data_IF_333570947984
#
_entry.id   IF_333570947984
#
_cell.length_a   1.000
_cell.length_b   1.000
_cell.length_c   1.000
_cell.angle_alpha   90.00
_cell.angle_beta   90.00
_cell.angle_gamma   90.00
#
_symmetry.space_group_name_H-M   'P 1'
#
loop_
_entity.id
_entity.type
_entity.pdbx_description
1 polymer ?
#
# COMPACT_ATOMS: atom_id res chain seq x y z
N UNK A 1 -29.20 -42.70 26.09
CA UNK A 1 -27.69 -42.67 26.10
C UNK A 1 -27.68 -41.32 26.27
N UNK A 2 -26.69 -41.00 27.26
CA UNK A 2 -26.93 -39.84 27.89
C UNK A 2 -25.35 -39.18 27.15
N UNK A 3 -25.25 -37.80 26.73
CA UNK A 3 -24.43 -37.51 26.22
C UNK A 3 -23.04 -36.56 27.08
N UNK A 4 -21.99 -37.75 26.79
CA UNK A 4 -20.83 -37.18 27.59
C UNK A 4 -20.31 -35.92 27.03
N UNK A 5 -20.72 -34.75 27.63
CA UNK A 5 -20.32 -33.49 27.69
C UNK A 5 -19.98 -32.74 28.88
N UNK A 6 -18.81 -32.72 28.88
CA UNK A 6 -17.56 -31.38 30.33
C UNK A 6 -18.29 -30.51 30.55
N UNK A 7 -18.56 -29.83 29.78
CA UNK A 7 -19.13 -28.51 30.33
C UNK A 7 -20.62 -28.59 28.83
N UNK A 8 -21.74 -27.74 29.30
CA UNK A 8 -22.62 -27.16 28.57
C UNK A 8 -22.61 -25.92 28.22
N UNK A 9 -21.96 -25.76 27.20
CA UNK A 9 -22.03 -24.30 26.81
C UNK A 9 -23.02 -23.59 25.62
N UNK A 10 -23.58 -22.86 26.76
CA UNK A 10 -25.12 -22.09 24.95
C UNK A 10 -24.30 -22.48 24.15
N UNK A 11 -24.95 -22.22 22.68
CA UNK A 11 -24.41 -22.22 21.21
C UNK A 11 -24.39 -21.17 21.32
N UNK A 12 -23.51 -20.15 21.24
CA UNK A 12 -23.51 -19.01 20.59
C UNK A 12 -23.23 -19.13 19.45
N UNK A 13 -24.63 -18.20 18.96
CA UNK A 13 -25.37 -18.07 17.72
C UNK A 13 -24.27 -17.14 16.89
N UNK A 14 -23.21 -16.87 16.51
CA UNK A 14 -22.50 -16.41 15.90
C UNK A 14 -22.92 -16.38 14.84
N UNK A 15 -23.81 -15.04 14.39
CA UNK A 15 -24.35 -14.73 12.80
C UNK A 15 -22.82 -14.26 12.39
N UNK A 16 -22.13 -14.42 11.40
CA UNK A 16 -21.19 -13.65 10.94
C UNK A 16 -21.64 -11.99 10.68
N UNK A 17 -20.63 -11.16 10.62
CA UNK A 17 -20.76 -10.22 10.40
C UNK A 17 -21.31 -9.56 8.54
N UNK A 18 -22.57 -8.87 8.76
CA UNK A 18 -22.96 -8.59 7.14
C UNK A 18 -21.71 -8.34 6.00
N UNK A 19 -21.54 -8.66 4.98
CA UNK A 19 -20.46 -8.33 4.17
C UNK A 19 -20.55 -6.71 3.80
N UNK A 20 -19.06 -6.73 3.99
CA UNK A 20 -18.93 -5.25 3.78
C UNK A 20 -19.00 -5.01 2.56
N UNK A 21 -19.90 -4.04 1.73
CA UNK A 21 -20.01 -3.96 0.47
C UNK A 21 -18.97 -2.88 0.05
N UNK A 22 -17.50 -3.16 0.27
CA UNK A 22 -16.45 -2.15 -0.21
C UNK A 22 -16.79 -1.72 -1.81
N UNK A 23 -16.65 -0.46 -2.32
CA UNK A 23 -16.32 -0.13 -3.54
C UNK A 23 -14.83 -1.05 -3.72
N UNK A 24 -14.23 -1.23 -5.41
CA UNK A 24 -13.12 -1.69 -5.56
C UNK A 24 -11.90 -0.76 -5.30
N UNK A 25 -12.10 0.90 -4.70
CA UNK A 25 -10.76 1.25 -4.45
C UNK A 25 -10.44 1.34 -3.04
N UNK A 26 -11.62 1.59 -2.48
CA UNK A 26 -11.78 1.46 -1.10
C UNK A 26 -11.45 -0.23 -0.21
N UNK A 27 -11.55 -0.99 -1.43
CA UNK A 27 -11.05 -2.15 -0.98
C UNK A 27 -9.19 -2.62 -1.02
N UNK A 28 -9.02 -1.66 -2.16
CA UNK A 28 -7.88 -1.33 -2.89
C UNK A 28 -6.64 -0.07 -1.68
N UNK A 29 -7.47 0.57 -0.51
CA UNK A 29 -7.07 1.82 -0.37
C UNK A 29 -6.82 0.46 1.08
N UNK A 30 -7.58 0.16 1.74
CA UNK A 30 -7.54 -0.80 2.85
C UNK A 30 -6.35 -1.86 2.50
N UNK A 31 -5.96 -2.81 1.72
CA UNK A 31 -4.67 -3.39 1.49
C UNK A 31 -3.83 -2.52 1.05
N UNK A 32 -3.84 -1.34 1.05
CA UNK A 32 -2.36 -0.60 0.45
C UNK A 32 -2.11 -0.13 2.00
N UNK A 33 -3.22 0.10 3.01
CA UNK A 33 -2.51 0.38 4.45
C UNK A 33 -2.58 -0.50 5.72
N UNK A 34 -2.82 -1.97 5.09
CA UNK A 34 -2.17 -2.87 5.51
C UNK A 34 -0.51 -3.62 5.36
N UNK A 35 -0.77 -3.29 4.04
CA UNK A 35 0.99 -2.99 3.74
C UNK A 35 1.82 -2.38 4.22
N UNK A 36 1.24 -1.07 4.45
CA UNK A 36 1.85 0.02 5.35
C UNK A 36 2.50 -0.22 6.71
N UNK A 37 1.00 -0.77 7.54
CA UNK A 37 1.52 -1.36 8.59
C UNK A 37 2.36 -2.44 9.17
N UNK A 38 2.20 -3.41 7.73
CA UNK A 38 3.48 -4.26 7.47
C UNK A 38 5.21 -4.38 6.95
N UNK A 39 4.99 -2.88 7.09
CA UNK A 39 6.48 -2.04 6.57
C UNK A 39 6.53 -2.56 5.78
N UNK A 40 5.40 -2.58 4.28
CA UNK A 40 6.02 -2.77 3.01
C UNK A 40 5.49 -1.28 2.33
N UNK A 41 5.93 -1.63 1.45
CA UNK A 41 5.67 -0.60 0.56
C UNK A 41 4.29 -1.20 -0.39
N UNK A 42 2.88 0.29 -0.70
CA UNK A 42 1.83 -0.40 -1.30
C UNK A 42 2.06 -0.78 -3.15
N UNK A 43 2.79 -0.71 -3.26
CA UNK A 43 3.65 -1.24 -4.96
C UNK A 43 4.05 -2.87 -4.47
N UNK A 44 4.21 -3.30 -3.28
CA UNK A 44 4.15 -4.44 -3.09
C UNK A 44 2.90 -5.69 -3.27
N UNK A 45 1.94 -4.93 -3.15
CA UNK A 45 0.35 -5.72 -3.56
C UNK A 45 0.39 -6.08 -5.09
N UNK A 46 1.48 -5.36 -6.06
CA UNK A 46 1.45 -5.95 -7.59
C UNK A 46 2.92 -6.52 -7.86
N UNK A 47 3.77 -6.68 -6.74
CA UNK A 47 4.73 -7.10 -7.23
C UNK A 47 5.05 -8.53 -7.07
N UNK A 48 5.85 -9.16 -8.03
CA UNK A 48 5.89 -10.42 -7.30
C UNK A 48 6.86 -10.86 -6.07
N UNK A 49 7.41 -9.42 -5.22
CA UNK A 49 8.42 -10.12 -3.98
C UNK A 49 7.64 -8.48 -3.45
N UNK A 50 7.88 -9.12 -1.91
CA UNK A 50 7.74 -7.58 -0.81
C UNK A 50 9.15 -6.73 -1.15
N UNK A 51 8.27 -5.31 -1.38
CA UNK A 51 9.45 -4.09 -1.05
C UNK A 51 9.48 -3.30 0.01
N UNK A 52 10.32 -3.81 0.71
CA UNK A 52 10.38 -3.49 2.43
C UNK A 52 10.57 -1.63 2.04
N UNK A 53 9.76 -0.95 3.48
CA UNK A 53 9.83 0.68 3.48
C UNK A 53 11.69 0.76 3.90
N UNK A 54 11.78 1.88 3.07
CA UNK A 54 12.94 2.54 3.85
C UNK A 54 13.02 2.25 5.37
N UNK A 55 13.94 2.64 6.35
CA UNK A 55 14.45 2.38 7.64
C UNK A 55 14.27 4.12 7.85
N UNK A 56 14.25 5.00 7.21
CA UNK A 56 14.06 6.59 7.12
C UNK A 56 12.76 6.92 6.62
N UNK A 57 12.03 6.23 6.07
CA UNK A 57 10.67 6.42 5.82
C UNK A 57 10.30 6.77 6.61
N UNK A 58 9.34 7.99 6.11
CA UNK A 58 7.83 8.76 6.91
C UNK A 58 6.97 7.70 7.41
N UNK A 59 6.57 8.02 8.53
CA UNK A 59 5.92 7.03 9.35
C UNK A 59 4.30 7.18 8.31
N UNK A 60 3.42 5.75 8.20
CA UNK A 60 2.23 5.78 7.28
C UNK A 60 1.47 6.33 8.11
N UNK A 61 0.57 7.10 7.26
CA UNK A 61 -0.68 7.66 7.84
C UNK A 61 -0.43 9.25 8.44
N UNK A 62 1.06 9.68 8.71
CA UNK A 62 0.92 11.59 8.33
C UNK A 62 1.91 11.81 7.34
N UNK A 63 0.77 12.34 6.54
CA UNK A 63 1.64 13.09 5.42
C UNK A 63 1.93 14.16 5.52
N UNK A 64 2.49 14.82 6.81
CA UNK A 64 3.30 16.25 7.20
C UNK A 64 4.46 15.66 8.28
N UNK A 65 4.46 14.52 8.52
CA UNK A 65 5.80 14.15 9.05
C UNK A 65 7.16 13.58 8.27
N UNK A 66 7.71 14.51 8.83
CA UNK A 66 9.45 14.49 8.47
C UNK A 66 9.58 13.15 8.12
N UNK A 67 10.86 12.85 6.89
CA UNK A 67 11.08 11.40 6.56
C UNK A 67 11.57 11.43 5.07
N UNK A 68 11.91 10.30 4.54
CA UNK A 68 11.78 9.88 3.31
C UNK A 68 10.62 9.52 2.92
N UNK A 69 10.49 9.91 1.21
CA UNK A 69 8.72 9.72 0.25
C UNK A 69 8.94 9.49 -0.48
N UNK A 70 8.01 9.10 -1.64
CA UNK A 70 8.13 8.46 -2.98
C UNK A 70 8.02 10.13 -3.74
N UNK A 71 7.00 10.86 -2.98
CA UNK A 71 7.26 12.58 -3.56
C UNK A 71 8.76 12.95 -3.62
N UNK A 72 9.66 13.14 -2.67
CA UNK A 72 10.80 13.38 -3.04
C UNK A 72 11.96 12.25 -3.62
N UNK A 73 10.99 11.28 -4.43
CA UNK A 73 12.33 9.93 -4.78
C UNK A 73 12.17 9.85 -6.76
N UNK A 74 13.96 10.68 -7.00
CA UNK A 74 13.78 10.76 -8.36
C UNK A 74 13.37 9.45 -9.19
N UNK A 75 12.74 8.32 -8.99
CA UNK A 75 12.31 7.55 -9.65
C UNK A 75 10.88 7.60 -9.76
N UNK A 76 9.97 8.92 -9.03
CA UNK A 76 8.57 8.96 -9.04
C UNK A 76 8.33 10.12 -10.42
N UNK A 77 7.92 9.89 -11.19
CA UNK A 77 7.50 10.55 -12.45
C UNK A 77 5.68 10.31 -12.93
N UNK A 78 5.55 11.65 -13.36
CA UNK A 78 4.32 11.83 -13.98
C UNK A 78 4.27 11.30 -15.43
N UNK A 79 3.98 10.23 -15.57
CA UNK A 79 3.66 9.47 -17.10
C UNK A 79 1.81 10.55 -17.61
N UNK A 80 2.44 11.53 -18.77
CA UNK A 80 1.27 11.98 -19.22
C UNK A 80 0.91 10.94 -20.40
N UNK A 81 -0.41 10.74 -20.52
CA UNK A 81 -1.40 9.87 -21.67
C UNK A 81 -2.22 10.86 -21.81
N UNK A 82 -2.60 11.70 -23.03
CA UNK A 82 -3.36 12.85 -23.42
C UNK A 82 -3.47 13.88 -22.15
N UNK A 83 -5.03 14.03 -21.97
CA UNK A 83 -4.74 15.12 -20.72
C UNK A 83 -4.60 15.00 -19.44
N UNK A 84 -4.16 13.79 -18.96
CA UNK A 84 -4.19 12.71 -17.58
C UNK A 84 -2.58 12.49 -17.40
N UNK A 85 -2.43 12.85 -15.83
CA UNK A 85 -0.88 12.32 -15.85
C UNK A 85 -0.99 11.62 -14.62
N UNK A 86 -0.30 9.97 -14.35
CA UNK A 86 -0.28 9.19 -13.65
C UNK A 86 1.09 9.31 -12.77
N UNK A 87 1.36 8.95 -11.74
CA UNK A 87 2.39 9.26 -11.71
C UNK A 87 2.68 7.67 -11.21
N UNK A 88 3.59 7.23 -11.50
CA UNK A 88 4.29 6.16 -11.58
C UNK A 88 6.04 5.95 -11.78
N UNK A 89 6.13 4.29 -10.55
CA UNK A 89 7.57 4.74 -10.26
C UNK A 89 8.35 4.06 -11.72
N UNK A 90 9.84 4.63 -11.57
CA UNK A 90 10.50 4.43 -13.06
C UNK A 90 11.77 3.74 -13.00
N UNK A 91 11.81 3.15 -11.66
CA UNK A 91 13.04 2.28 -11.12
C UNK A 91 13.24 1.40 -11.82
N UNK A 92 14.38 0.73 -12.55
CA UNK A 92 14.65 0.08 -13.27
C UNK A 92 14.03 -0.29 -14.37
N UNK A 93 14.15 0.86 -15.18
CA UNK A 93 13.37 0.61 -16.66
C UNK A 93 12.05 0.85 -16.28
N UNK A 94 11.25 1.48 -15.64
CA UNK A 94 10.18 0.84 -15.24
C UNK A 94 8.98 -0.55 -14.88
N UNK A 95 9.95 -1.41 -14.35
CA UNK A 95 9.62 -2.41 -14.25
C UNK A 95 8.62 -2.74 -13.30
N UNK A 96 8.76 -1.60 -12.25
CA UNK A 96 7.20 -1.32 -11.40
C UNK A 96 6.27 -0.79 -12.02
N UNK A 97 6.20 -0.57 -12.95
CA UNK A 97 5.24 0.56 -13.78
C UNK A 97 4.01 -0.70 -14.44
N UNK A 98 2.22 -0.32 -14.04
CA UNK A 98 1.78 -0.80 -14.93
C UNK A 98 0.24 -0.01 -15.50
N UNK A 99 -0.27 -0.15 -16.21
CA UNK A 99 -1.20 0.72 -16.86
C UNK A 99 -2.56 0.83 -15.58
N UNK A 100 -2.90 0.30 -14.49
CA UNK A 100 -3.61 0.55 -13.61
C UNK A 100 -3.17 1.13 -12.60
N UNK A 101 -4.47 1.63 -11.66
CA UNK A 101 -4.49 2.47 -10.68
C UNK A 101 -3.81 2.07 -9.52
N UNK A 102 -3.41 0.42 -9.65
CA UNK A 102 -2.67 -0.16 -8.26
C UNK A 102 -1.35 -0.09 -8.32
N UNK A 103 -0.32 0.47 -9.58
CA UNK A 103 0.79 1.10 -9.35
C UNK A 103 1.03 2.58 -9.46
N UNK A 104 -0.42 3.59 -8.97
CA UNK A 104 -0.02 4.76 -9.09
C UNK A 104 0.74 5.03 -7.69
N UNK A 105 2.26 5.93 -7.71
CA UNK A 105 2.95 6.20 -6.73
C UNK A 105 2.17 7.44 -6.16
N UNK A 106 1.46 7.60 -5.26
CA UNK A 106 0.92 8.89 -4.05
C UNK A 106 2.63 9.54 -3.51
N UNK A 107 2.50 11.09 -3.95
CA UNK A 107 3.68 11.94 -3.09
C UNK A 107 3.57 11.69 -1.88
N UNK A 108 2.76 11.13 -0.93
CA UNK A 108 3.07 10.92 0.45
C UNK A 108 3.02 9.81 1.08
N UNK A 109 3.37 8.66 0.53
CA UNK A 109 3.68 7.66 0.16
C UNK A 109 5.04 7.02 1.74
N UNK A 110 5.25 6.45 2.15
CA UNK A 110 6.83 6.16 2.91
C UNK A 110 7.60 5.31 1.72
N UNK A 111 8.94 6.06 1.30
CA UNK A 111 9.99 6.00 0.53
C UNK A 111 9.83 3.94 1.19
N UNK A 112 10.40 3.81 -0.45
CA UNK A 112 10.58 2.01 -0.30
C UNK A 112 12.70 2.03 -0.15
N UNK A 113 13.10 0.57 0.30
CA UNK A 113 14.40 0.15 0.33
C UNK A 113 15.43 0.85 -1.11
N UNK A 114 14.32 1.27 -2.30
CA UNK A 114 15.35 1.60 -3.39
C UNK A 114 15.04 3.16 -3.83
N UNK A 115 14.77 4.02 -2.25
CA UNK A 115 14.70 5.24 -2.55
C UNK A 115 15.75 6.21 -2.93
N UNK A 116 15.53 7.05 -3.86
CA UNK A 116 16.90 7.52 -4.06
C UNK A 116 16.65 9.27 -4.01
N UNK A 117 17.19 10.28 -3.41
CA UNK A 117 16.32 11.27 -3.61
C UNK A 117 16.69 12.03 -4.86
N UNK A 118 15.53 12.88 -5.50
CA UNK A 118 15.44 14.23 -6.70
C UNK A 118 16.50 14.71 -6.52
N UNK A 119 17.51 14.82 -7.46
CA UNK A 119 18.63 15.88 -7.36
C UNK A 119 17.83 17.05 -7.63
N UNK A 120 18.03 18.28 -6.16
CA UNK A 120 17.77 19.38 -6.06
C UNK A 120 18.47 20.74 -7.09
N UNK A 121 18.01 20.68 -8.01
CA UNK A 121 17.94 21.38 -8.84
C UNK A 121 18.19 22.65 -8.45
N UNK A 122 18.98 23.62 -8.05
CA UNK A 122 19.21 25.11 -7.27
C UNK A 122 18.13 25.97 -7.73
#
# INVERSE_FOLDING_TARGET
MVSDALFDVPALKHAPPPPENLSADQKRTRRQLAALVNGQHPLSLTLSRPLPLHPDAAPPGDTKADGLRCGNCRFRELLSYGPRNWPKCMFGDGVRRSHGAGTDVRKWWPACSDYQPKDVTP
#
